data_IF_571620436440
#
_entry.id   IF_571620436440
#
_cell.length_a   1.000
_cell.length_b   1.000
_cell.length_c   1.000
_cell.angle_alpha   90.00
_cell.angle_beta   90.00
_cell.angle_gamma   90.00
#
_symmetry.space_group_name_H-M   'P 1'
#
loop_
_entity.id
_entity.type
_entity.pdbx_description
1 polymer ?
#
# COMPACT_ATOMS: atom_id res chain seq x y z
N UNK A 1 19.49 -11.36 -13.70
CA UNK A 1 19.51 -10.15 -12.70
C UNK A 1 18.31 -9.09 -12.64
N UNK A 2 17.44 -9.49 -11.98
CA UNK A 2 16.32 -8.80 -11.93
C UNK A 2 16.32 -8.10 -10.43
N UNK A 3 16.08 -6.90 -11.01
CA UNK A 3 16.80 -5.35 -10.04
C UNK A 3 15.94 -5.45 -8.98
N UNK A 4 16.19 -5.47 -7.49
CA UNK A 4 15.39 -5.06 -6.34
C UNK A 4 14.91 -3.54 -6.61
N UNK A 5 15.01 -2.71 -7.54
CA UNK A 5 14.27 -1.25 -7.42
C UNK A 5 12.94 -1.75 -7.44
N UNK A 6 12.33 -2.58 -8.21
CA UNK A 6 10.87 -2.29 -8.35
C UNK A 6 9.97 -2.78 -6.98
N UNK A 7 10.62 -2.82 -5.87
CA UNK A 7 10.19 -2.71 -4.18
C UNK A 7 10.20 -1.34 -4.13
N UNK A 8 11.52 -0.59 -4.14
CA UNK A 8 11.40 0.26 -3.66
C UNK A 8 10.51 1.73 -4.35
N UNK A 9 10.10 1.39 -5.73
CA UNK A 9 9.48 2.84 -6.31
C UNK A 9 8.00 2.20 -6.02
N UNK A 10 7.41 0.82 -6.00
CA UNK A 10 6.31 0.32 -5.57
C UNK A 10 5.88 0.91 -4.21
N UNK A 11 6.89 0.56 -3.42
CA UNK A 11 6.39 1.37 -1.73
C UNK A 11 6.67 2.88 -1.80
N UNK A 12 7.46 3.30 -2.57
CA UNK A 12 7.17 5.11 -2.92
C UNK A 12 6.12 5.70 -3.41
N UNK A 13 5.46 4.90 -4.51
CA UNK A 13 4.18 4.67 -5.16
C UNK A 13 2.91 4.28 -4.32
N UNK A 14 3.07 3.89 -3.59
CA UNK A 14 1.94 3.06 -2.40
C UNK A 14 1.76 4.44 -1.13
N UNK A 15 3.34 5.21 -0.74
CA UNK A 15 3.41 6.01 0.23
C UNK A 15 2.48 7.31 -0.48
N UNK A 16 2.99 7.30 -2.18
CA UNK A 16 2.50 8.52 -2.52
C UNK A 16 0.74 8.91 -2.78
N UNK A 17 0.71 7.43 -3.18
CA UNK A 17 -0.95 7.90 -3.71
C UNK A 17 -1.91 7.38 -2.60
N UNK A 18 -1.05 6.72 -1.86
CA UNK A 18 -2.00 6.52 -0.21
C UNK A 18 -2.07 7.16 1.19
N UNK A 19 -1.18 8.23 1.00
CA UNK A 19 -0.26 8.85 2.00
C UNK A 19 -0.31 8.13 3.56
N UNK A 20 0.93 6.60 3.52
CA UNK A 20 0.59 6.32 4.53
C UNK A 20 2.06 6.61 5.30
N UNK A 21 2.19 5.92 6.29
CA UNK A 21 3.26 6.16 7.02
C UNK A 21 4.49 5.30 6.67
N UNK A 22 5.61 5.73 6.67
CA UNK A 22 6.54 3.94 6.67
C UNK A 22 6.72 2.73 7.62
N UNK A 23 5.96 3.02 8.32
CA UNK A 23 5.90 2.34 9.67
C UNK A 23 4.47 1.35 9.43
N UNK A 24 3.54 2.00 8.62
CA UNK A 24 2.26 1.37 8.41
C UNK A 24 2.04 0.35 7.41
N UNK A 25 3.55 1.15 6.01
CA UNK A 25 4.00 0.10 4.99
C UNK A 25 5.02 -0.88 5.25
N UNK A 26 5.24 -0.56 6.11
CA UNK A 26 6.31 -1.85 6.52
C UNK A 26 5.63 -3.09 7.61
N UNK A 27 4.41 -2.50 8.39
CA UNK A 27 3.30 -3.66 8.70
C UNK A 27 2.25 -3.92 7.78
N UNK A 28 2.20 -3.63 6.54
CA UNK A 28 0.85 -3.63 6.10
C UNK A 28 0.95 -5.39 5.63
N UNK A 29 0.08 -6.10 5.40
CA UNK A 29 -0.38 -7.09 5.26
C UNK A 29 -1.73 -7.64 3.77
N UNK A 30 -0.91 -8.40 3.39
CA UNK A 30 -1.39 -8.80 1.81
C UNK A 30 -3.01 -8.76 1.98
N UNK A 31 -3.41 -9.13 3.26
CA UNK A 31 -4.79 -9.08 3.95
C UNK A 31 -5.48 -8.20 3.84
N UNK A 32 -5.01 -7.02 4.04
CA UNK A 32 -5.45 -5.57 3.96
C UNK A 32 -5.65 -5.00 2.53
N UNK A 33 -4.78 -5.71 1.49
CA UNK A 33 -4.97 -5.32 0.48
C UNK A 33 -5.99 -5.96 0.02
N UNK A 34 -7.32 -5.09 -0.73
CA UNK A 34 -8.42 -5.89 -0.89
C UNK A 34 -8.32 -5.29 -2.77
N UNK A 35 -7.91 -6.57 -3.70
CA UNK A 35 -7.42 -5.79 -4.94
C UNK A 35 -8.62 -5.89 -6.02
N UNK A 36 -9.64 -6.94 -5.63
CA UNK A 36 -11.32 -6.62 -5.86
C UNK A 36 -11.87 -5.39 -5.92
N UNK A 37 -11.51 -4.71 -5.03
CA UNK A 37 -12.14 -3.40 -4.96
C UNK A 37 -11.43 -1.98 -4.79
N UNK A 38 -10.41 -2.67 -5.25
CA UNK A 38 -9.48 -1.32 -5.59
C UNK A 38 -9.09 -0.32 -4.42
N UNK A 39 -9.41 -0.98 -3.29
CA UNK A 39 -8.56 -0.12 -2.05
C UNK A 39 -7.68 -1.37 -1.10
N UNK A 40 -6.90 -0.80 0.07
CA UNK A 40 -6.47 -0.18 1.64
C UNK A 40 -7.01 -0.59 2.37
N UNK A 41 -7.33 -1.33 3.45
CA UNK A 41 -7.24 -1.04 4.66
C UNK A 41 -5.83 -1.19 5.35
N UNK A 42 -6.40 0.19 5.62
CA UNK A 42 -4.93 0.60 7.08
C UNK A 42 -5.25 0.67 8.49
N UNK A 43 -4.75 -0.19 9.01
CA UNK A 43 -4.95 0.49 10.88
C UNK A 43 -3.73 2.12 11.18
N UNK A 44 -4.89 3.22 11.43
CA UNK A 44 -4.49 4.33 11.66
C UNK A 44 -4.19 4.19 13.60
N UNK A 45 -3.70 5.40 13.84
CA UNK A 45 -3.51 5.88 14.98
C UNK A 45 -4.61 6.22 16.35
N UNK A 46 -4.99 4.98 17.23
CA UNK A 46 -6.22 5.14 17.60
C UNK A 46 -7.26 3.87 16.94
N UNK A 47 -6.54 3.13 16.56
CA UNK A 47 -7.48 1.46 16.06
C UNK A 47 -8.14 1.55 15.24
N UNK A 48 -7.89 2.77 14.22
CA UNK A 48 -9.41 3.07 14.07
C UNK A 48 -8.97 2.93 12.24
N UNK A 49 -9.66 1.91 11.61
CA UNK A 49 -9.44 1.24 10.08
C UNK A 49 -9.53 3.02 9.26
N UNK A 50 -8.75 2.88 8.31
CA UNK A 50 -8.67 3.92 7.22
C UNK A 50 -8.83 2.97 5.66
N UNK A 51 -9.85 2.91 5.02
CA UNK A 51 -10.27 2.94 3.55
C UNK A 51 -9.64 3.31 2.62
N UNK A 52 -8.41 3.31 1.95
CA UNK A 52 -8.03 4.39 0.78
C UNK A 52 -8.08 3.43 -0.54
N UNK A 53 -8.55 4.19 -1.07
CA UNK A 53 -8.74 3.81 -2.39
C UNK A 53 -7.52 4.02 -3.19
N UNK A 54 -7.13 2.47 -3.67
CA UNK A 54 -5.49 2.37 -4.44
C UNK A 54 -6.11 2.37 -6.34
N UNK A 55 -5.23 3.29 -7.02
CA UNK A 55 -5.58 3.07 -8.50
C UNK A 55 -5.15 2.13 -9.04
N UNK A 56 -5.57 1.18 -10.12
CA UNK A 56 -5.03 -0.28 -10.93
C UNK A 56 -3.31 0.28 -11.31
N UNK A 57 -2.90 1.12 -11.49
CA UNK A 57 -1.49 1.49 -11.64
C UNK A 57 -1.12 1.11 -10.45
N UNK A 58 -1.21 1.71 -8.95
CA UNK A 58 -0.87 1.04 -8.00
C UNK A 58 -0.73 -0.78 -7.39
N UNK A 59 -1.98 -1.32 -7.93
CA UNK A 59 -1.82 -2.21 -8.07
C UNK A 59 -0.49 -3.32 -8.75
N UNK A 60 -0.50 -2.97 -9.91
CA UNK A 60 1.04 -3.13 -10.76
C UNK A 60 1.62 -3.13 -10.29
N UNK A 61 1.90 -2.57 -8.98
CA UNK A 61 3.96 -2.71 -8.35
C UNK A 61 3.62 -3.98 -7.22
N UNK A 62 2.38 -3.86 -6.84
CA UNK A 62 2.53 -4.73 -5.36
C UNK A 62 2.50 -6.37 -5.85
#
# INVERSE_FOLDING_TARGET
>A
MQCAAMNSKAMLEILYACGLRVSELVTLKLSQVVIESNFLRVMGKGNKERIIPINDYALKFL
#
